data_IF_219690023958
#
_entry.id   IF_219690023958
#
_cell.length_a   1.000
_cell.length_b   1.000
_cell.length_c   1.000
_cell.angle_alpha   90.00
_cell.angle_beta   90.00
_cell.angle_gamma   90.00
#
_symmetry.space_group_name_H-M   'P 1'
#
loop_
_entity.id
_entity.type
_entity.pdbx_description
1 polymer ?
#
# COMPACT_ATOMS: atom_id res chain seq x y z
N UNK A 1 14.87 31.91 14.97
CA UNK A 1 14.04 31.32 15.01
C UNK A 1 13.15 31.86 16.56
N UNK A 2 11.84 32.39 16.57
CA UNK A 2 11.52 32.66 17.31
C UNK A 2 9.69 32.35 17.46
N UNK A 3 9.28 31.76 18.46
CA UNK A 3 8.03 30.92 18.71
C UNK A 3 7.07 31.87 18.37
N UNK A 4 6.12 31.87 17.52
CA UNK A 4 5.00 32.44 16.91
C UNK A 4 3.53 32.30 17.82
N UNK A 5 4.09 33.03 19.62
CA UNK A 5 3.11 33.14 20.48
C UNK A 5 2.21 34.33 20.25
N UNK A 6 1.45 34.63 19.40
CA UNK A 6 0.63 35.63 19.48
C UNK A 6 0.54 36.56 18.13
N UNK A 7 0.76 36.12 16.99
CA UNK A 7 0.92 37.11 15.78
C UNK A 7 -1.02 36.60 15.31
N UNK A 8 -1.38 37.41 14.24
CA UNK A 8 -2.74 36.95 14.05
C UNK A 8 -1.64 36.68 12.35
N UNK A 9 -2.82 35.77 11.69
CA UNK A 9 -2.45 35.11 10.65
C UNK A 9 -1.36 35.83 9.44
N UNK A 10 -2.24 36.98 9.33
CA UNK A 10 -1.59 38.37 8.29
C UNK A 10 -0.27 38.85 8.90
N UNK A 11 0.30 38.55 10.00
CA UNK A 11 1.62 39.23 10.98
C UNK A 11 2.46 37.89 10.45
N UNK A 12 1.86 36.82 10.57
CA UNK A 12 2.59 35.67 10.42
C UNK A 12 3.30 35.46 9.11
N UNK A 13 2.22 35.78 8.38
CA UNK A 13 2.78 35.33 6.71
C UNK A 13 3.68 36.68 6.32
N UNK A 14 3.19 37.91 6.71
CA UNK A 14 4.16 38.85 6.24
C UNK A 14 5.81 38.57 6.46
N UNK A 15 5.79 38.04 8.37
CA UNK A 15 7.00 37.59 9.06
C UNK A 15 7.72 36.56 8.08
N UNK A 16 7.29 35.12 7.77
CA UNK A 16 7.75 33.98 7.10
C UNK A 16 7.97 34.62 5.51
N UNK A 17 7.68 35.66 5.34
CA UNK A 17 8.35 36.63 3.75
C UNK A 17 9.94 37.67 4.13
N UNK A 18 9.99 37.54 5.45
CA UNK A 18 10.84 38.45 6.11
C UNK A 18 12.22 37.48 6.68
N UNK A 19 12.07 36.26 6.13
CA UNK A 19 13.17 35.55 6.61
C UNK A 19 14.15 35.30 5.73
N UNK A 20 15.28 35.59 6.25
CA UNK A 20 16.61 35.30 5.49
C UNK A 20 16.98 33.99 6.20
N UNK A 21 17.98 33.30 4.80
CA UNK A 21 18.78 32.13 5.42
C UNK A 21 19.49 32.63 6.20
N UNK A 22 20.26 31.96 8.08
CA UNK A 22 20.96 32.38 8.18
C UNK A 22 22.00 30.78 8.93
N UNK A 23 22.23 30.25 7.46
CA UNK A 23 22.71 29.38 8.24
C UNK A 23 22.32 27.55 8.22
N UNK A 24 22.90 27.05 9.56
CA UNK A 24 22.52 25.77 10.27
C UNK A 24 21.28 25.91 10.36
N UNK A 25 20.72 24.35 10.85
CA UNK A 25 19.58 24.32 10.79
C UNK A 25 19.52 23.78 12.89
N UNK A 26 19.46 24.69 13.41
CA UNK A 26 19.79 24.14 15.27
C UNK A 26 18.14 23.53 15.78
N UNK A 27 17.96 22.68 15.49
CA UNK A 27 16.33 22.25 15.83
C UNK A 27 16.24 21.86 17.14
N UNK A 28 16.96 21.88 17.82
CA UNK A 28 17.13 21.52 19.34
C UNK A 28 17.11 23.00 20.40
N UNK A 29 17.73 24.21 19.80
CA UNK A 29 17.84 25.29 20.13
C UNK A 29 16.09 25.50 19.89
N UNK A 30 15.59 25.55 18.97
CA UNK A 30 14.16 26.03 18.29
C UNK A 30 12.86 25.04 19.11
N UNK A 31 13.56 23.96 19.37
CA UNK A 31 12.73 23.03 20.51
C UNK A 31 12.57 23.67 22.17
N UNK A 32 13.67 23.70 22.56
CA UNK A 32 13.93 24.28 23.59
C UNK A 32 12.83 25.81 24.07
N UNK A 33 13.09 26.91 22.88
CA UNK A 33 11.79 27.67 23.04
C UNK A 33 10.59 27.42 22.46
N UNK A 34 10.40 26.62 22.14
CA UNK A 34 8.56 26.27 21.56
C UNK A 34 7.83 25.73 23.20
N UNK A 35 9.13 24.73 23.30
CA UNK A 35 8.46 23.79 24.57
C UNK A 35 8.35 24.38 25.79
N UNK A 36 8.67 25.93 26.19
CA UNK A 36 8.48 26.92 26.92
C UNK A 36 6.99 27.79 26.92
N UNK A 37 6.53 27.64 25.53
CA UNK A 37 5.15 28.04 25.66
C UNK A 37 4.14 27.39 25.97
N UNK A 38 3.00 28.31 26.68
CA UNK A 38 1.97 28.00 27.46
C UNK A 38 1.01 27.37 26.50
N UNK A 39 0.25 26.54 26.44
CA UNK A 39 -1.01 26.47 25.35
C UNK A 39 -0.66 25.69 24.32
N UNK A 40 0.35 25.42 24.05
CA UNK A 40 1.12 24.25 22.78
C UNK A 40 0.05 22.83 22.55
N UNK A 41 -0.75 23.45 21.70
CA UNK A 41 -1.73 22.14 21.26
C UNK A 41 -1.22 20.86 20.30
N UNK A 42 -0.23 21.43 19.41
CA UNK A 42 0.69 21.31 18.21
C UNK A 42 1.76 21.32 17.93
N UNK A 43 3.04 20.60 17.70
CA UNK A 43 4.11 21.41 17.05
C UNK A 43 4.43 20.69 15.89
N UNK A 44 3.95 21.33 14.48
CA UNK A 44 4.79 20.97 13.52
C UNK A 44 5.53 21.54 12.80
N UNK A 45 6.48 20.91 12.55
CA UNK A 45 8.17 20.82 11.75
C UNK A 45 8.38 20.88 10.61
N UNK A 46 8.67 22.16 9.80
CA UNK A 46 9.21 21.87 8.31
C UNK A 46 10.66 21.94 8.70
N UNK A 47 11.42 20.86 7.92
CA UNK A 47 12.31 21.12 7.67
C UNK A 47 13.13 21.07 6.20
N UNK A 48 13.71 22.05 5.83
CA UNK A 48 14.48 22.35 4.26
C UNK A 48 15.83 21.03 3.84
N UNK A 49 16.27 21.09 5.20
CA UNK A 49 17.41 20.23 5.22
C UNK A 49 17.51 19.66 7.10
N UNK A 50 18.81 18.89 7.23
CA UNK A 50 19.11 18.10 8.29
C UNK A 50 19.15 18.82 9.31
N UNK A 51 18.56 18.81 10.93
CA UNK A 51 19.01 18.98 11.47
C UNK A 51 20.62 19.09 12.31
N UNK A 52 21.19 20.28 12.67
CA UNK A 52 22.60 20.00 13.27
C UNK A 52 22.85 19.12 13.95
N UNK A 53 21.50 18.58 14.86
CA UNK A 53 21.81 17.85 16.11
C UNK A 53 21.23 16.96 15.49
N UNK A 54 21.73 15.35 16.16
CA UNK A 54 21.00 13.71 15.64
C UNK A 54 19.61 13.78 16.27
N UNK A 55 19.35 12.93 15.16
CA UNK A 55 17.58 12.19 16.18
C UNK A 55 17.63 12.04 17.51
N UNK A 56 18.47 11.44 17.70
CA UNK A 56 18.45 10.69 19.30
C UNK A 56 18.19 12.17 20.03
N UNK A 57 19.22 12.95 19.59
CA UNK A 57 19.52 13.82 20.88
C UNK A 57 17.91 14.82 20.90
N UNK A 58 17.40 15.28 20.25
CA UNK A 58 16.49 16.54 20.14
C UNK A 58 14.70 15.45 20.30
N UNK A 59 14.72 13.84 19.92
CA UNK A 59 13.43 12.58 20.10
C UNK A 59 14.02 13.18 21.46
N UNK A 60 14.93 12.95 22.23
CA UNK A 60 14.66 12.65 23.77
C UNK A 60 14.29 13.77 24.15
N UNK A 61 14.57 14.43 24.08
CA UNK A 61 14.46 15.94 24.33
C UNK A 61 12.85 16.46 24.47
N UNK A 62 12.62 15.90 23.15
CA UNK A 62 10.83 16.46 23.28
C UNK A 62 10.27 15.35 23.66
N UNK A 63 10.70 14.07 24.23
CA UNK A 63 9.63 12.62 24.76
C UNK A 63 9.70 13.58 26.11
N UNK A 64 10.87 13.85 27.12
CA UNK A 64 10.87 14.11 28.03
C UNK A 64 10.34 15.32 28.43
N UNK A 65 10.32 16.25 27.63
CA UNK A 65 8.92 17.61 28.12
C UNK A 65 7.72 17.25 27.86
N UNK A 66 7.19 16.57 26.73
CA UNK A 66 6.00 15.89 26.35
C UNK A 66 5.45 14.68 27.11
N UNK A 67 6.24 14.62 27.97
CA UNK A 67 5.69 13.49 29.18
C UNK A 67 4.54 13.79 30.02
N UNK A 68 3.50 13.33 29.71
CA UNK A 68 2.16 13.18 30.18
C UNK A 68 1.25 14.12 29.75
N UNK A 69 2.13 15.11 28.83
CA UNK A 69 1.10 16.13 27.79
C UNK A 69 1.12 15.42 26.53
N UNK A 70 -0.48 15.66 26.04
CA UNK A 70 -0.91 14.94 24.80
C UNK A 70 -0.37 16.28 23.72
N UNK A 71 1.06 16.27 23.49
CA UNK A 71 1.54 17.06 22.17
C UNK A 71 1.58 16.55 20.91
N UNK A 72 0.80 16.44 19.96
CA UNK A 72 1.24 16.07 18.63
C UNK A 72 2.59 16.64 18.03
N UNK A 73 3.44 15.98 17.46
CA UNK A 73 4.89 16.09 16.63
C UNK A 73 4.00 15.72 15.10
N UNK A 74 4.26 16.73 14.32
CA UNK A 74 4.22 16.75 12.74
C UNK A 74 5.63 16.92 12.33
N UNK A 75 6.09 16.21 11.90
CA UNK A 75 7.40 16.75 10.87
C UNK A 75 7.10 16.39 9.53
N UNK A 76 7.43 17.62 8.47
CA UNK A 76 7.55 17.82 7.03
C UNK A 76 8.82 18.08 6.71
N UNK A 77 9.59 17.05 5.80
CA UNK A 77 10.42 17.55 5.19
C UNK A 77 9.84 18.00 3.69
N UNK A 78 10.56 19.15 3.57
CA UNK A 78 10.55 20.24 2.31
C UNK A 78 11.61 20.40 1.65
N UNK A 79 11.41 19.56 0.08
CA UNK A 79 12.59 20.08 -0.40
C UNK A 79 12.71 21.59 -1.38
N UNK A 80 13.93 22.43 -1.03
CA UNK A 80 13.35 23.34 -1.94
C UNK A 80 14.21 22.94 -2.98
N UNK A 81 14.73 21.95 -3.62
CA UNK A 81 15.52 21.31 -4.55
C UNK A 81 14.78 21.11 -6.32
N UNK A 82 14.52 22.32 -7.05
CA UNK A 82 13.80 21.74 -8.32
C UNK A 82 14.56 20.97 -8.50
N UNK A 83 14.68 19.47 -9.60
CA UNK A 83 14.82 18.40 -10.30
C UNK A 83 15.73 19.12 -11.38
N UNK A 84 15.81 19.93 -11.99
CA UNK A 84 16.57 20.55 -13.12
C UNK A 84 17.58 21.74 -12.36
N UNK A 85 18.14 21.52 -11.53
CA UNK A 85 19.05 22.04 -10.61
C UNK A 85 20.07 21.14 -9.93
N UNK A 86 19.93 19.71 -9.88
CA UNK A 86 20.64 18.71 -9.22
C UNK A 86 21.32 18.12 -9.61
N UNK A 87 21.56 18.15 -11.21
CA UNK A 87 22.70 17.37 -12.43
C UNK A 87 23.76 18.45 -11.88
N UNK A 88 24.24 19.38 -11.10
CA UNK A 88 25.05 19.83 -11.11
C UNK A 88 26.41 18.62 -10.35
N UNK A 89 27.27 18.32 -10.92
CA UNK A 89 28.32 17.04 -10.63
C UNK A 89 29.20 17.23 -8.78
N UNK A 90 28.74 16.20 -8.33
CA UNK A 90 29.85 16.06 -7.24
C UNK A 90 28.90 16.37 -5.74
N UNK A 91 28.21 16.54 -6.17
CA UNK A 91 27.65 16.68 -4.56
C UNK A 91 27.18 15.57 -3.29
N UNK A 92 27.28 15.82 -2.22
CA UNK A 92 27.25 14.83 -1.52
C UNK A 92 25.56 14.59 -1.42
N UNK A 93 25.29 13.09 -0.63
CA UNK A 93 24.37 12.59 -0.41
C UNK A 93 23.59 13.40 0.80
N UNK A 94 22.27 13.54 0.76
CA UNK A 94 21.55 13.75 2.15
C UNK A 94 20.67 13.17 2.70
N UNK A 95 21.27 12.36 3.57
CA UNK A 95 20.90 11.47 4.66
C UNK A 95 19.25 11.91 5.12
N UNK A 96 18.38 11.52 4.70
CA UNK A 96 17.02 12.02 5.43
C UNK A 96 16.75 10.74 6.61
N UNK A 97 16.88 11.11 7.75
CA UNK A 97 15.97 9.76 8.77
C UNK A 97 14.92 10.25 8.97
N UNK A 98 14.33 9.57 8.34
CA UNK A 98 12.89 9.36 8.46
C UNK A 98 12.37 8.67 9.61
N UNK A 99 12.28 9.05 10.72
CA UNK A 99 11.83 8.47 12.44
C UNK A 99 10.35 8.53 12.30
N UNK A 100 9.67 7.20 11.73
CA UNK A 100 8.45 7.10 11.88
C UNK A 100 8.15 7.03 13.34
N UNK A 101 7.39 7.89 13.98
CA UNK A 101 6.01 7.38 15.01
C UNK A 101 5.69 6.14 14.76
N UNK A 102 5.95 5.08 16.04
CA UNK A 102 5.63 3.66 15.21
C UNK A 102 4.12 3.12 15.45
N UNK A 103 3.77 3.94 13.77
CA UNK A 103 2.26 3.25 14.02
C UNK A 103 1.85 2.21 13.08
N UNK A 104 2.05 1.77 12.27
CA UNK A 104 2.20 1.44 10.98
C UNK A 104 3.38 0.35 10.31
N UNK A 105 3.57 -0.87 10.99
CA UNK A 105 4.47 -1.64 9.97
C UNK A 105 3.95 -1.44 8.51
N UNK A 106 5.44 -1.98 7.55
CA UNK A 106 5.04 -1.88 6.19
C UNK A 106 3.86 -3.37 5.97
N UNK A 107 4.56 -4.20 6.97
CA UNK A 107 3.12 -5.22 6.44
C UNK A 107 2.16 -5.15 6.27
N UNK A 108 1.50 -4.11 5.44
CA UNK A 108 0.10 -3.65 5.47
C UNK A 108 -0.14 -5.40 4.85
N UNK A 109 0.37 -5.64 4.07
CA UNK A 109 0.42 -6.91 2.90
C UNK A 109 -0.08 -8.00 4.06
N UNK A 110 0.25 -8.14 5.33
CA UNK A 110 0.14 -9.64 5.90
C UNK A 110 -1.02 -9.20 7.24
N UNK A 111 -1.06 -7.74 8.08
CA UNK A 111 -1.61 -7.68 8.98
C UNK A 111 -2.26 -5.99 8.86
N UNK A 112 -2.60 -5.28 7.84
CA UNK A 112 -3.19 -4.24 7.57
C UNK A 112 -4.64 -4.23 7.34
N UNK A 113 -4.95 -5.42 6.36
CA UNK A 113 -6.57 -5.82 5.77
C UNK A 113 -7.16 -5.19 7.25
N UNK A 114 -8.40 -4.91 5.94
CA UNK A 114 -9.76 -5.05 6.82
C UNK A 114 -10.21 -5.94 7.65
N UNK A 115 -9.80 -6.98 6.91
CA UNK A 115 -9.87 -8.67 7.44
C UNK A 115 -9.18 -8.92 9.08
N UNK A 116 -7.64 -8.65 8.65
CA UNK A 116 -6.68 -8.26 9.63
C UNK A 116 -7.21 -7.18 11.15
N UNK A 117 -7.82 -6.31 10.66
CA UNK A 117 -8.38 -5.75 12.18
C UNK A 117 -9.60 -5.76 12.54
N UNK A 118 -10.06 -6.78 12.23
CA UNK A 118 -11.54 -7.31 12.36
C UNK A 118 -12.80 -6.70 12.19
N UNK A 119 -12.30 -6.04 10.79
CA UNK A 119 -13.26 -4.95 10.62
C UNK A 119 -14.00 -5.72 8.96
N UNK A 120 -14.15 -7.16 9.07
CA UNK A 120 -15.19 -7.68 8.34
C UNK A 120 -16.51 -7.83 8.50
N UNK A 121 -16.97 -7.25 7.73
CA UNK A 121 -18.53 -7.10 8.13
C UNK A 121 -19.22 -8.64 8.97
N UNK A 122 -18.52 -9.34 7.91
CA UNK A 122 -19.32 -10.67 8.36
C UNK A 122 -18.61 -11.21 10.14
N UNK A 123 -17.07 -10.87 10.12
CA UNK A 123 -17.21 -11.05 11.77
C UNK A 123 -17.63 -10.46 12.47
N UNK A 124 -18.14 -9.12 12.47
CA UNK A 124 -19.04 -8.82 13.32
C UNK A 124 -20.46 -8.83 13.32
N UNK A 125 -21.08 -9.27 12.61
CA UNK A 125 -22.52 -9.87 12.40
C UNK A 125 -22.58 -10.99 12.84
N UNK A 126 -21.29 -11.82 12.78
CA UNK A 126 -20.91 -13.60 13.02
C UNK A 126 -22.16 -13.89 14.95
N UNK A 127 -21.59 -12.92 15.68
CA UNK A 127 -22.19 -13.06 17.00
C UNK A 127 -23.97 -12.71 17.03
N UNK A 128 -24.46 -12.47 16.01
CA UNK A 128 -25.83 -12.51 15.66
C UNK A 128 -26.51 -13.21 14.35
N UNK A 129 -25.75 -14.07 13.87
CA UNK A 129 -26.03 -14.62 12.50
C UNK A 129 -26.13 -16.20 12.98
N UNK A 130 -27.43 -16.30 12.82
CA UNK A 130 -28.20 -17.62 12.98
C UNK A 130 -28.28 -18.41 11.80
N UNK A 131 -28.17 -19.66 11.37
CA UNK A 131 -28.35 -20.49 10.16
C UNK A 131 -29.71 -21.09 10.39
N UNK A 132 -30.30 -20.85 8.83
CA UNK A 132 -31.91 -21.89 8.68
C UNK A 132 -31.80 -23.37 9.30
N UNK A 133 -32.53 -23.07 9.81
CA UNK A 133 -32.40 -24.93 10.13
C UNK A 133 -34.07 -25.63 10.00
N UNK A 134 -33.70 -27.03 9.03
CA UNK A 134 -34.94 -27.73 8.46
C UNK A 134 -34.75 -28.98 9.62
N UNK A 135 -36.15 -29.35 9.75
CA UNK A 135 -35.82 -30.63 10.67
C UNK A 135 -37.27 -31.51 9.81
N UNK A 136 -37.09 -32.42 9.06
CA UNK A 136 -38.19 -33.68 9.39
C UNK A 136 -38.45 -33.83 10.90
N UNK A 137 -39.96 -33.80 10.92
CA UNK A 137 -40.79 -34.65 12.38
C UNK A 137 -41.34 -36.07 11.84
N UNK A 138 -40.81 -37.01 12.22
CA UNK A 138 -41.79 -38.25 11.52
C UNK A 138 -43.25 -38.73 12.03
N UNK A 139 -43.19 -38.50 13.38
CA UNK A 139 -44.82 -38.29 13.59
C UNK A 139 -46.04 -37.12 13.07
N UNK A 140 -45.32 -35.93 12.54
CA UNK A 140 -45.61 -35.06 12.14
C UNK A 140 -45.95 -35.53 10.02
N UNK A 141 -45.41 -36.13 10.12
CA UNK A 141 -44.93 -36.64 8.59
C UNK A 141 -44.83 -35.02 7.87
N UNK A 142 -43.77 -34.14 7.68
CA UNK A 142 -44.08 -32.71 7.91
C UNK A 142 -42.14 -32.28 7.95
N UNK A 143 -41.40 -31.69 7.30
CA UNK A 143 -40.56 -31.00 7.12
C UNK A 143 -40.68 -29.35 7.86
N UNK A 144 -40.35 -29.12 9.00
CA UNK A 144 -40.47 -27.65 9.86
C UNK A 144 -39.11 -26.87 9.90
N UNK A 145 -39.84 -25.83 9.05
CA UNK A 145 -38.11 -25.02 8.95
C UNK A 145 -38.30 -23.70 10.27
N UNK A 146 -37.22 -23.28 10.77
CA UNK A 146 -37.02 -22.56 11.58
C UNK A 146 -37.71 -21.03 11.28
N UNK A 147 -38.21 -20.89 12.51
CA UNK A 147 -39.35 -19.67 11.65
C UNK A 147 -38.57 -18.32 12.65
N UNK A 148 -38.70 -17.44 11.25
CA UNK A 148 -37.88 -16.10 11.72
C UNK A 148 -38.94 -15.02 12.99
N UNK A 149 -38.66 -14.39 13.68
CA UNK A 149 -39.10 -13.47 14.23
C UNK A 149 -38.76 -12.29 13.54
N UNK A 150 -39.95 -12.09 12.57
CA UNK A 150 -39.58 -10.80 11.26
C UNK A 150 -39.40 -9.62 11.88
N UNK A 151 -39.96 -9.44 13.41
CA UNK A 151 -39.83 -8.53 14.23
C UNK A 151 -38.24 -7.66 14.41
N UNK A 152 -37.40 -8.98 14.70
CA UNK A 152 -35.75 -8.75 15.68
C UNK A 152 -34.89 -9.42 14.10
N UNK A 153 -35.14 -10.10 13.46
CA UNK A 153 -34.07 -10.58 12.97
C UNK A 153 -34.47 -10.35 11.23
N UNK A 154 -33.40 -10.49 10.26
CA UNK A 154 -33.27 -10.63 9.42
C UNK A 154 -32.44 -10.99 8.05
N UNK A 155 -33.05 -11.79 7.39
CA UNK A 155 -31.68 -12.67 6.03
C UNK A 155 -31.02 -11.61 5.57
N UNK A 156 -29.45 -11.92 5.69
CA UNK A 156 -28.33 -11.54 4.81
C UNK A 156 -27.61 -12.76 4.52
N UNK A 157 -27.34 -12.62 3.04
CA UNK A 157 -26.54 -13.22 2.21
C UNK A 157 -24.49 -13.31 2.70
N UNK A 158 -24.15 -14.54 3.19
CA UNK A 158 -23.30 -14.86 3.76
C UNK A 158 -21.79 -14.80 3.07
N UNK A 159 -20.99 -13.93 3.47
CA UNK A 159 -19.64 -14.93 1.94
C UNK A 159 -19.84 -16.08 1.41
N UNK A 160 -20.40 -16.76 1.72
CA UNK A 160 -20.39 -18.53 1.44
C UNK A 160 -21.55 -18.67 0.06
N UNK A 161 -22.55 -17.70 0.06
CA UNK A 161 -23.69 -17.09 -0.41
C UNK A 161 -24.35 -17.98 0.55
N UNK A 162 -24.35 -18.20 1.61
CA UNK A 162 -25.55 -18.78 2.25
C UNK A 162 -26.23 -17.87 3.00
N UNK A 163 -27.83 -17.96 3.27
CA UNK A 163 -28.28 -17.06 3.65
C UNK A 163 -28.64 -17.53 5.43
N UNK A 164 -28.03 -16.18 6.06
CA UNK A 164 -28.09 -15.91 7.50
C UNK A 164 -29.49 -15.51 7.90
N UNK A 165 -30.10 -15.32 8.94
CA UNK A 165 -30.61 -14.77 9.84
C UNK A 165 -30.01 -13.47 10.84
N UNK A 166 -29.82 -12.58 10.47
CA UNK A 166 -29.05 -11.29 11.23
C UNK A 166 -29.99 -10.66 12.40
N UNK A 167 -29.78 -10.91 13.42
CA UNK A 167 -30.01 -9.74 14.68
C UNK A 167 -29.25 -8.44 14.33
N UNK A 168 -29.50 -7.33 13.80
CA UNK A 168 -28.66 -5.79 13.52
C UNK A 168 -29.50 -5.38 14.58
N UNK A 169 -28.02 -4.62 15.80
CA UNK A 169 -28.21 -3.66 16.41
C UNK A 169 -27.66 -2.76 15.91
N UNK A 170 -28.88 -1.16 15.87
CA UNK A 170 -28.16 -0.04 14.78
C UNK A 170 -26.88 0.33 15.89
N UNK A 171 -26.81 0.43 16.87
CA UNK A 171 -25.62 1.34 17.55
C UNK A 171 -24.32 0.28 17.19
N UNK A 172 -24.12 -0.85 16.87
CA UNK A 172 -23.09 -1.49 16.27
C UNK A 172 -23.02 -1.37 15.52
N UNK A 173 -24.07 -0.78 14.30
CA UNK A 173 -23.64 -0.80 12.84
C UNK A 173 -23.15 0.65 13.02
N UNK A 174 -23.19 1.44 13.50
CA UNK A 174 -23.13 3.09 13.47
C UNK A 174 -21.65 2.82 14.05
N UNK A 175 -21.06 2.38 14.74
CA UNK A 175 -19.90 2.18 15.44
C UNK A 175 -19.05 1.94 14.46
N UNK A 176 -19.26 0.58 13.65
CA UNK A 176 -18.77 -0.41 12.87
C UNK A 176 -18.53 0.90 11.51
N UNK A 177 -19.42 1.14 10.94
CA UNK A 177 -19.24 2.28 10.00
C UNK A 177 -18.72 3.35 10.20
N UNK A 178 -18.11 4.19 11.31
CA UNK A 178 -17.43 4.98 11.75
C UNK A 178 -15.75 4.61 11.39
N UNK A 179 -15.48 3.50 12.81
CA UNK A 179 -14.56 2.66 12.54
C UNK A 179 -13.62 2.28 10.92
N UNK A 180 -14.92 1.83 10.23
CA UNK A 180 -14.36 1.63 8.74
C UNK A 180 -14.15 2.92 7.71
N UNK A 181 -14.83 3.79 7.98
CA UNK A 181 -14.64 5.02 7.63
C UNK A 181 -13.15 5.40 8.10
N UNK A 182 -12.92 5.58 9.25
CA UNK A 182 -11.46 5.59 9.71
C UNK A 182 -10.31 4.96 8.86
N UNK A 183 -10.72 3.89 8.50
CA UNK A 183 -9.27 2.71 7.99
C UNK A 183 -9.47 3.35 7.05
N UNK A 184 -10.89 3.61 5.99
CA UNK A 184 -10.61 3.95 4.65
C UNK A 184 -9.91 5.52 4.21
N UNK A 185 -9.71 6.15 5.05
CA UNK A 185 -8.58 7.84 5.57
C UNK A 185 -7.61 6.95 5.31
N UNK A 186 -7.25 5.94 6.23
CA UNK A 186 -5.76 5.62 6.05
C UNK A 186 -4.88 5.53 5.35
N UNK A 187 -6.13 4.24 4.34
CA UNK A 187 -5.74 3.96 3.21
C UNK A 187 -5.83 4.73 2.05
N UNK A 188 -6.32 5.78 1.81
CA UNK A 188 -6.16 7.06 1.15
C UNK A 188 -5.06 7.59 1.36
N UNK A 189 -4.90 7.97 2.56
CA UNK A 189 -3.12 8.66 3.01
C UNK A 189 -2.40 7.79 2.64
N UNK A 190 -2.37 6.75 2.67
CA UNK A 190 -1.05 5.54 2.49
C UNK A 190 -0.85 5.45 0.65
N UNK A 191 -1.82 5.88 0.51
CA UNK A 191 -1.98 5.97 -0.76
C UNK A 191 -1.05 7.26 -1.69
N UNK A 192 -1.63 8.30 -1.01
CA UNK A 192 -1.03 9.34 -1.01
C UNK A 192 0.51 9.49 -0.68
N UNK A 193 1.05 8.86 0.48
CA UNK A 193 2.32 8.35 0.77
C UNK A 193 3.11 7.57 -0.50
N UNK A 194 2.78 6.55 -1.18
CA UNK A 194 3.15 6.13 -2.19
C UNK A 194 3.38 6.64 -2.61
N UNK A 195 2.58 7.76 -3.25
CA UNK A 195 2.86 8.53 -4.75
C UNK A 195 3.90 9.68 -4.20
N UNK A 196 4.50 9.65 -3.27
CA UNK A 196 5.55 10.72 -2.72
C UNK A 196 7.19 10.13 -3.08
N UNK A 197 8.10 11.10 -3.56
CA UNK A 197 9.94 10.89 -3.67
C UNK A 197 9.65 9.36 -3.75
N UNK A 198 10.74 8.93 -3.83
CA UNK A 198 11.23 7.84 -4.16
C UNK A 198 10.74 6.69 -4.39
N UNK A 199 9.35 6.43 -3.67
CA UNK A 199 8.35 5.49 -3.78
C UNK A 199 7.41 5.63 -4.96
N UNK A 200 7.49 6.98 -5.48
CA UNK A 200 7.01 7.10 -6.82
C UNK A 200 7.64 6.61 -8.08
N UNK A 201 8.85 6.19 -8.14
CA UNK A 201 9.77 5.12 -8.81
C UNK A 201 10.18 3.66 -8.20
N UNK A 202 10.20 3.82 -6.83
CA UNK A 202 10.85 2.24 -6.67
C UNK A 202 9.55 1.50 -6.10
N UNK A 203 8.34 1.94 -5.31
CA UNK A 203 7.64 1.91 -4.41
C UNK A 203 8.17 1.67 -3.04
N UNK A 204 7.88 0.97 -2.22
CA UNK A 204 8.71 0.81 -0.88
C UNK A 204 9.63 -0.86 -0.81
N UNK A 205 11.06 -0.28 -0.45
CA UNK A 205 11.66 -1.35 0.22
C UNK A 205 10.83 -1.60 1.14
N UNK A 206 10.42 -3.42 1.14
CA UNK A 206 9.77 -3.75 2.31
C UNK A 206 10.70 -4.98 3.61
N UNK A 207 11.83 -5.69 2.80
CA UNK A 207 12.75 -5.90 3.47
C UNK A 207 13.82 -5.55 3.89
N UNK A 208 14.52 -5.74 4.68
CA UNK A 208 15.83 -5.60 5.87
C UNK A 208 16.81 -5.93 5.11
N UNK A 209 17.07 -6.58 4.19
CA UNK A 209 18.63 -6.84 3.46
C UNK A 209 18.24 -6.55 2.18
N UNK A 210 18.68 -5.59 1.25
CA UNK A 210 18.28 -5.01 0.22
C UNK A 210 19.47 -5.22 -0.85
N UNK A 211 19.12 -6.30 -2.10
CA UNK A 211 19.84 -5.60 -3.43
C UNK A 211 19.14 -4.81 -4.01
N UNK A 212 20.26 -3.99 -4.81
CA UNK A 212 19.41 -3.15 -5.94
C UNK A 212 20.15 -3.44 -7.17
N UNK A 213 18.97 -4.28 -8.44
CA UNK A 213 19.70 -4.42 -9.79
C UNK A 213 19.47 -3.27 -10.54
N UNK A 214 20.63 -2.80 -11.42
CA UNK A 214 20.32 -1.39 -12.06
C UNK A 214 21.03 -1.87 -13.32
N UNK A 215 19.95 -1.47 -14.55
CA UNK A 215 20.41 -1.37 -15.82
C UNK A 215 21.40 -0.55 -16.14
N UNK A 216 22.13 -0.54 -16.88
CA UNK A 216 23.00 -0.11 -17.40
C UNK A 216 23.20 -0.40 -18.75
N UNK A 217 22.47 -0.63 -19.55
CA UNK A 217 22.65 -1.32 -21.01
C UNK A 217 22.37 0.13 -21.62
N UNK A 218 22.88 -0.24 -23.09
CA UNK A 218 22.90 0.95 -24.29
C UNK A 218 21.70 1.82 -24.09
N UNK A 219 20.85 0.94 -24.05
CA UNK A 219 19.66 2.08 -24.45
C UNK A 219 19.22 2.73 -23.22
N UNK A 220 19.71 2.92 -22.27
CA UNK A 220 19.47 4.00 -21.26
C UNK A 220 20.91 4.96 -20.76
N UNK A 221 21.30 5.05 -21.93
CA UNK A 221 22.48 6.10 -22.00
C UNK A 221 21.64 7.15 -22.41
N UNK A 222 20.46 7.36 -22.97
CA UNK A 222 20.35 9.02 -22.87
C UNK A 222 19.84 9.24 -21.66
N UNK A 223 19.15 8.33 -20.12
CA UNK A 223 18.72 8.44 -19.47
C UNK A 223 19.96 8.24 -17.93
N UNK A 224 21.08 8.19 -18.20
CA UNK A 224 21.92 8.74 -17.03
C UNK A 224 21.61 9.19 -15.98
N UNK A 225 21.35 10.51 -16.33
CA UNK A 225 20.86 11.45 -15.56
C UNK A 225 19.31 11.25 -14.38
N UNK A 226 18.36 10.54 -15.29
CA UNK A 226 17.55 10.14 -14.09
C UNK A 226 17.00 9.14 -13.34
N UNK A 227 18.38 7.80 -14.05
CA UNK A 227 18.45 6.52 -13.81
C UNK A 227 19.66 6.70 -11.92
N UNK A 228 20.57 7.93 -12.01
CA UNK A 228 20.84 8.27 -10.85
C UNK A 228 20.42 9.12 -10.09
N UNK A 229 19.40 9.70 -10.63
CA UNK A 229 18.62 10.27 -9.70
C UNK A 229 17.69 9.76 -8.61
N UNK A 230 16.92 8.58 -9.97
CA UNK A 230 16.08 7.47 -9.02
C UNK A 230 17.07 6.48 -7.58
N UNK A 231 18.42 6.51 -8.16
CA UNK A 231 18.90 5.85 -7.31
C UNK A 231 19.65 6.65 -6.22
N UNK A 232 19.84 7.57 -6.12
CA UNK A 232 20.61 9.04 -5.14
C UNK A 232 18.95 9.14 -4.30
N UNK A 233 17.85 9.00 -4.94
CA UNK A 233 16.51 9.09 -3.83
C UNK A 233 16.44 8.12 -2.93
N UNK A 234 16.54 7.26 -3.63
CA UNK A 234 16.74 5.85 -2.86
C UNK A 234 17.45 5.54 -2.03
N UNK A 235 19.04 6.01 -2.06
CA UNK A 235 20.08 5.74 -1.01
C UNK A 235 19.72 6.75 0.45
N UNK A 236 18.89 7.59 -0.44
CA UNK A 236 18.81 9.14 0.69
C UNK A 236 17.91 9.06 1.53
N UNK A 237 16.60 8.28 1.01
CA UNK A 237 15.04 7.70 1.88
C UNK A 237 15.11 6.75 2.16
N UNK A 238 15.35 5.76 1.82
CA UNK A 238 14.26 4.40 1.98
C UNK A 238 15.94 3.03 2.81
N UNK A 239 17.29 3.55 2.43
CA UNK A 239 18.37 2.84 2.61
C UNK A 239 18.77 2.87 4.24
N UNK A 240 18.56 3.92 4.92
CA UNK A 240 18.80 4.07 5.66
C UNK A 240 18.01 3.41 7.31
N UNK A 241 17.06 2.76 6.72
CA UNK A 241 16.06 2.09 7.68
C UNK A 241 16.17 0.47 7.67
N UNK A 242 17.41 0.12 6.84
CA UNK A 242 18.08 -0.99 6.46
C UNK A 242 18.82 -1.89 6.89
N UNK A 243 19.24 -2.99 7.18
CA UNK A 243 20.05 -3.78 8.10
C UNK A 243 21.34 -3.60 6.92
N UNK A 244 21.03 -4.67 6.10
CA UNK A 244 21.83 -4.62 5.09
C UNK A 244 21.96 -4.06 3.53
N UNK A 245 22.54 -3.86 2.73
CA UNK A 245 22.94 -3.79 1.19
C UNK A 245 24.14 -4.14 0.14
N UNK A 246 23.74 -4.01 -0.64
CA UNK A 246 24.61 -3.93 -2.12
C UNK A 246 23.75 -3.40 -3.28
N UNK A 247 24.45 -2.95 -4.13
CA UNK A 247 24.57 -2.37 -5.44
C UNK A 247 25.32 -3.48 -6.86
N UNK A 248 24.34 -3.67 -7.50
CA UNK A 248 24.52 -4.41 -8.64
C UNK A 248 24.33 -4.00 -10.04
N UNK A 249 24.92 -3.45 -10.93
CA UNK A 249 24.40 -3.04 -12.04
C UNK A 249 24.82 -3.67 -13.62
N UNK A 250 23.90 -3.96 -13.99
CA UNK A 250 24.10 -5.21 -15.33
C UNK A 250 24.35 -4.32 -16.65
N UNK A 251 24.24 -5.13 -17.16
CA UNK A 251 24.66 -4.43 -19.01
C UNK A 251 24.88 -5.82 -19.58
N UNK A 252 25.82 -5.75 -20.92
CA UNK A 252 26.36 -7.37 -20.86
C UNK A 252 26.99 -7.99 -20.24
N UNK A 253 28.22 -7.03 -19.09
CA UNK A 253 28.81 -8.19 -17.83
C UNK A 253 28.11 -7.18 -17.04
N UNK A 254 28.23 -7.83 -15.79
CA UNK A 254 27.62 -7.47 -14.24
C UNK A 254 28.89 -6.57 -13.51
N UNK A 255 28.80 -5.26 -13.11
CA UNK A 255 29.55 -5.13 -11.85
C UNK A 255 28.82 -5.04 -10.65
N UNK A 256 29.43 -4.76 -9.61
CA UNK A 256 28.83 -4.99 -8.11
C UNK A 256 29.57 -4.05 -7.38
N UNK A 257 29.04 -3.30 -6.51
CA UNK A 257 29.50 -1.86 -5.65
C UNK A 257 30.47 -2.45 -4.54
N UNK A 258 30.07 -3.63 -3.73
CA UNK A 258 30.85 -4.24 -2.67
C UNK A 258 30.63 -5.70 -2.72
N UNK A 259 31.53 -6.76 -2.57
CA UNK A 259 31.61 -8.22 -2.78
C UNK A 259 30.30 -8.83 -2.03
N UNK A 260 29.57 -8.16 -0.48
CA UNK A 260 28.81 -8.72 0.08
C UNK A 260 27.73 -7.91 0.36
N UNK A 261 26.85 -8.21 0.84
CA UNK A 261 25.72 -7.46 1.72
C UNK A 261 26.75 -5.97 2.84
N UNK A 262 26.33 -4.86 2.98
CA UNK A 262 26.83 -4.27 4.10
C UNK A 262 26.09 -3.31 4.39
N UNK A 263 26.55 -2.77 5.74
CA UNK A 263 25.96 -1.54 6.72
C UNK A 263 25.23 -0.49 5.72
N UNK A 264 24.47 0.10 5.77
CA UNK A 264 23.76 1.42 5.30
C UNK A 264 24.27 2.31 6.12
N UNK A 265 25.58 3.10 6.73
CA UNK A 265 26.22 4.12 7.31
C UNK A 265 26.30 4.63 6.33
N UNK A 266 26.50 6.14 6.83
CA UNK A 266 26.81 7.36 5.98
C UNK A 266 27.63 7.32 4.83
N UNK A 267 28.93 6.66 5.12
CA UNK A 267 30.08 6.60 4.60
C UNK A 267 30.31 5.35 3.78
N UNK A 268 28.75 4.31 3.95
CA UNK A 268 28.96 3.04 2.06
C UNK A 268 27.72 3.79 1.91
N UNK A 269 27.14 4.23 2.23
CA UNK A 269 25.99 5.33 1.21
C UNK A 269 26.80 5.94 0.31
N UNK A 270 27.31 6.71 0.95
CA UNK A 270 28.26 8.37 -0.35
C UNK A 270 29.18 7.37 -1.24
N UNK A 271 29.85 6.61 -0.47
CA UNK A 271 30.68 5.44 -1.66
C UNK A 271 30.23 5.13 -2.75
N UNK A 272 29.12 4.18 -2.01
CA UNK A 272 27.77 3.68 -3.28
C UNK A 272 27.47 4.53 -4.18
N UNK A 273 27.13 6.02 -3.75
CA UNK A 273 26.50 6.45 -4.79
C UNK A 273 27.73 7.35 -5.97
N UNK A 274 29.08 7.28 -4.76
CA UNK A 274 30.22 7.67 -5.86
C UNK A 274 30.35 6.86 -6.85
N UNK A 275 30.27 5.35 -6.44
CA UNK A 275 30.37 4.32 -7.59
C UNK A 275 29.14 4.48 -8.73
N UNK A 276 28.09 4.61 -8.44
CA UNK A 276 26.74 4.99 -9.05
C UNK A 276 26.85 6.25 -10.15
N UNK A 277 27.90 7.52 -9.99
CA UNK A 277 28.68 8.61 -10.77
C UNK A 277 29.24 7.92 -11.77
N UNK A 278 30.11 6.80 -10.99
CA UNK A 278 31.55 6.40 -12.06
C UNK A 278 30.80 5.04 -13.27
N UNK A 279 29.46 4.94 -13.12
CA UNK A 279 29.14 3.89 -14.04
C UNK A 279 29.15 3.98 -15.56
N UNK A 280 29.27 3.04 -15.88
CA UNK A 280 29.30 3.56 -18.00
C UNK A 280 28.47 2.47 -18.29
N UNK A 281 27.66 3.24 -18.91
CA UNK A 281 26.67 2.71 -20.08
C UNK A 281 26.59 1.92 -21.45
N UNK A 282 25.83 0.59 -21.13
CA UNK A 282 26.77 -0.24 -22.57
C UNK A 282 26.12 -1.37 -22.52
N UNK A 283 26.26 -2.02 -23.85
CA UNK A 283 25.93 -3.52 -23.30
C UNK A 283 24.43 -3.76 -24.05
N UNK A 284 24.35 -5.07 -23.47
CA UNK A 284 23.14 -5.47 -23.79
C UNK A 284 22.15 -5.41 -22.25
N UNK A 285 21.40 -6.62 -21.84
CA UNK A 285 20.58 -6.32 -20.57
C UNK A 285 20.60 -8.19 -19.81
N UNK A 286 22.04 -8.49 -19.65
CA UNK A 286 21.94 -9.59 -18.90
C UNK A 286 21.82 -9.69 -17.86
N UNK A 287 20.35 -9.74 -17.54
CA UNK A 287 19.78 -10.34 -16.30
C UNK A 287 19.79 -11.52 -15.26
N UNK A 288 20.01 -12.42 -16.38
CA UNK A 288 20.30 -13.90 -15.32
C UNK A 288 21.91 -14.02 -15.14
N UNK A 289 22.70 -13.05 -15.63
CA UNK A 289 23.87 -12.70 -14.50
C UNK A 289 24.14 -12.31 -13.29
N UNK A 290 23.11 -11.07 -13.75
CA UNK A 290 23.24 -10.02 -12.43
C UNK A 290 22.08 -10.54 -11.31
N UNK A 291 21.27 -11.58 -11.57
CA UNK A 291 20.60 -12.09 -10.40
C UNK A 291 21.18 -13.69 -9.61
N UNK A 292 22.39 -14.25 -10.73
CA UNK A 292 23.11 -14.98 -10.29
C UNK A 292 24.06 -14.04 -9.74
N UNK A 293 24.41 -13.18 -8.92
CA UNK A 293 25.33 -12.18 -8.57
C UNK A 293 24.63 -11.57 -7.60
N UNK A 294 23.52 -11.18 -7.14
CA UNK A 294 22.46 -11.26 -6.04
C UNK A 294 22.69 -12.47 -5.29
N UNK A 295 22.38 -13.46 -5.57
CA UNK A 295 22.32 -14.51 -5.13
C UNK A 295 23.51 -15.16 -3.99
N UNK A 296 24.92 -14.95 -5.48
CA UNK A 296 26.23 -15.15 -4.87
C UNK A 296 26.83 -14.02 -3.89
N UNK A 297 26.11 -12.82 -3.27
CA UNK A 297 26.63 -11.75 -2.77
C UNK A 297 25.38 -11.81 -1.55
N UNK A 298 24.61 -13.03 -1.50
CA UNK A 298 23.96 -13.48 0.37
C UNK A 298 25.38 -14.24 1.03
N UNK A 299 24.79 -14.29 2.50
CA UNK A 299 25.59 -15.00 3.36
C UNK A 299 24.23 -15.95 3.70
N UNK A 300 25.02 -17.22 3.68
CA UNK A 300 23.46 -18.26 3.96
C UNK A 300 23.28 -18.15 5.45
N UNK A 301 24.22 -17.66 6.57
CA UNK A 301 23.98 -18.23 7.56
C UNK A 301 22.81 -16.63 8.07
N UNK A 302 21.94 -16.17 7.85
CA UNK A 302 21.36 -15.10 8.37
C UNK A 302 20.04 -15.43 7.63
N UNK A 303 18.72 -16.18 8.74
CA UNK A 303 17.49 -16.57 8.72
C UNK A 303 16.93 -15.36 8.13
N UNK A 304 16.80 -14.12 7.47
CA UNK A 304 15.87 -13.15 7.25
C UNK A 304 15.76 -12.65 5.72
N UNK A 305 14.97 -12.32 4.81
CA UNK A 305 13.98 -12.53 3.97
C UNK A 305 15.46 -11.30 2.97
N UNK A 306 15.67 -11.43 1.61
CA UNK A 306 16.64 -10.63 1.14
C UNK A 306 16.25 -9.66 -0.21
N UNK A 307 15.24 -8.89 -0.29
CA UNK A 307 14.67 -8.19 -1.36
C UNK A 307 15.59 -7.85 -2.52
N UNK A 308 15.67 -8.46 -3.41
CA UNK A 308 15.89 -7.93 -5.13
C UNK A 308 14.93 -7.13 -5.63
N UNK A 309 15.55 -5.92 -5.67
CA UNK A 309 15.15 -4.63 -6.34
C UNK A 309 15.89 -4.65 -7.86
N UNK A 310 14.75 -4.92 -8.96
CA UNK A 310 15.29 -4.81 -10.68
C UNK A 310 14.85 -3.21 -10.94
N UNK A 311 15.81 -2.29 -11.12
CA UNK A 311 15.28 -0.96 -11.96
C UNK A 311 15.64 -1.29 -13.18
N UNK A 312 14.84 -1.37 -14.41
CA UNK A 312 15.39 -1.70 -15.65
C UNK A 312 14.01 -0.39 -16.69
N UNK A 313 15.05 -0.29 -17.82
CA UNK A 313 13.88 0.11 -18.83
C UNK A 313 13.00 -0.74 -19.77
N UNK A 314 13.19 -2.04 -19.56
CA UNK A 314 13.08 -3.05 -20.89
C UNK A 314 13.69 -4.41 -20.77
N UNK A 315 12.94 -4.85 -21.33
CA UNK A 315 12.98 -6.43 -21.30
C UNK A 315 14.52 -7.45 -21.19
N UNK A 316 15.08 -8.33 -20.41
CA UNK A 316 16.50 -8.91 -20.13
C UNK A 316 16.29 -9.53 -21.76
N UNK A 317 17.79 -9.67 -21.87
CA UNK A 317 18.24 -11.08 -23.48
C UNK A 317 17.90 -11.72 -23.42
N UNK A 318 17.23 -12.19 -21.87
CA UNK A 318 17.06 -13.88 -22.26
C UNK A 318 16.54 -14.36 -22.26
N UNK A 319 15.46 -15.64 -22.53
CA UNK A 319 14.06 -16.26 -23.05
C UNK A 319 13.20 -15.89 -22.01
N UNK A 320 12.40 -15.84 -21.81
CA UNK A 320 11.05 -15.45 -21.02
C UNK A 320 11.08 -16.99 -19.80
N UNK A 321 10.87 -17.99 -20.49
CA UNK A 321 10.58 -18.84 -20.01
C UNK A 321 11.60 -19.57 -19.08
N UNK A 322 13.00 -19.26 -20.06
CA UNK A 322 14.23 -20.21 -19.22
C UNK A 322 14.52 -18.97 -17.94
N UNK A 323 14.38 -17.87 -18.68
CA UNK A 323 14.60 -17.07 -17.34
C UNK A 323 13.64 -16.88 -15.83
N UNK A 324 12.14 -17.10 -16.44
CA UNK A 324 10.85 -17.38 -15.42
C UNK A 324 11.33 -18.91 -14.72
N UNK A 325 11.74 -19.85 -15.00
CA UNK A 325 12.14 -20.99 -14.50
C UNK A 325 13.04 -20.82 -13.58
N UNK A 326 14.12 -20.49 -13.61
CA UNK A 326 15.28 -20.25 -13.15
C UNK A 326 15.26 -19.00 -11.95
N UNK A 327 14.26 -17.91 -12.11
CA UNK A 327 14.02 -17.26 -10.94
C UNK A 327 13.18 -17.83 -10.19
N UNK A 328 12.25 -18.71 -10.46
CA UNK A 328 11.40 -19.46 -9.37
C UNK A 328 11.61 -20.60 -8.94
N UNK A 329 12.89 -21.00 -9.00
CA UNK A 329 13.78 -22.08 -8.34
C UNK A 329 14.49 -21.93 -7.49
N UNK A 330 15.32 -20.30 -7.85
CA UNK A 330 16.31 -19.82 -6.83
C UNK A 330 15.64 -18.83 -5.62
N UNK A 331 14.13 -18.36 -6.00
CA UNK A 331 13.68 -17.36 -4.92
C UNK A 331 12.56 -18.30 -3.96
N UNK A 332 12.04 -20.01 -4.47
CA UNK A 332 11.90 -21.04 -3.50
C UNK A 332 12.68 -21.58 -2.73
N UNK A 333 14.00 -21.48 -2.76
CA UNK A 333 15.07 -22.15 -2.10
C UNK A 333 15.64 -21.02 -0.70
N UNK A 334 15.18 -19.21 -1.59
CA UNK A 334 16.83 -18.48 -0.83
C UNK A 334 15.81 -17.57 0.02
N UNK A 335 14.51 -17.65 0.00
CA UNK A 335 13.80 -16.81 0.99
C UNK A 335 13.70 -15.16 0.37
N UNK A 336 14.05 -15.16 -1.15
CA UNK A 336 14.66 -14.22 -2.28
C UNK A 336 13.56 -13.72 -3.15
N UNK A 337 13.07 -12.40 -2.25
CA UNK A 337 11.56 -11.99 -3.55
C UNK A 337 12.48 -10.84 -4.86
N UNK A 338 11.88 -10.87 -5.81
CA UNK A 338 12.28 -10.30 -7.05
C UNK A 338 10.94 -9.39 -7.21
N UNK A 339 11.47 -8.34 -6.73
CA UNK A 339 10.20 -7.01 -6.99
C UNK A 339 11.27 -6.15 -8.21
N UNK A 340 10.59 -5.89 -9.58
CA UNK A 340 10.87 -5.26 -10.75
C UNK A 340 10.12 -3.91 -10.51
N UNK A 341 10.71 -2.48 -10.70
CA UNK A 341 10.74 -1.65 -11.09
C UNK A 341 10.41 -1.18 -12.82
N UNK A 342 9.70 -0.79 -13.44
CA UNK A 342 10.07 -0.80 -14.76
C UNK A 342 9.91 1.00 -14.61
N UNK A 343 11.65 1.69 -15.37
CA UNK A 343 11.25 2.36 -15.46
C UNK A 343 11.33 3.57 -17.06
N UNK A 344 9.99 3.74 -17.63
CA UNK A 344 9.85 4.61 -18.83
C UNK A 344 10.11 6.19 -18.65
N UNK A 345 10.76 6.42 -19.89
CA UNK A 345 10.59 8.08 -19.77
C UNK A 345 9.65 7.99 -21.61
N UNK A 346 8.86 9.24 -21.81
CA UNK A 346 8.07 9.37 -22.48
C UNK A 346 8.64 10.13 -23.45
N UNK A 347 9.62 9.73 -24.24
CA UNK A 347 9.20 10.43 -25.83
C UNK A 347 10.66 9.77 -26.58
N UNK A 348 9.83 8.25 -27.01
CA UNK A 348 10.97 8.37 -28.30
C UNK A 348 10.08 8.95 -29.40
N UNK A 349 10.60 10.34 -29.75
CA UNK A 349 10.79 10.59 -30.90
C UNK A 349 11.21 9.67 -32.08
N UNK A 350 10.37 9.91 -32.71
CA UNK A 350 10.56 9.11 -34.13
C UNK A 350 11.92 8.52 -34.55
N UNK A 351 12.86 8.75 -34.27
CA UNK A 351 14.43 8.69 -34.77
C UNK A 351 15.33 7.74 -34.01
N UNK A 352 14.88 6.68 -33.45
CA UNK A 352 15.84 6.08 -32.73
C UNK A 352 15.91 4.62 -34.19
N UNK A 353 17.31 4.55 -34.76
CA UNK A 353 17.27 3.10 -35.43
C UNK A 353 17.16 1.71 -34.81
N UNK A 354 16.67 1.25 -33.77
CA UNK A 354 16.36 0.21 -33.66
C UNK A 354 15.03 -0.07 -32.64
N UNK A 355 14.63 -0.38 -33.31
CA UNK A 355 13.14 -1.38 -32.29
C UNK A 355 12.81 -2.15 -31.36
N UNK A 356 13.19 -1.50 -30.22
CA UNK A 356 13.34 -2.71 -29.50
C UNK A 356 12.36 -3.45 -29.11
N UNK A 357 13.02 -4.93 -29.04
CA UNK A 357 12.26 -5.76 -29.76
C UNK A 357 10.59 -6.58 -29.04
N UNK A 358 10.11 -6.17 -28.89
CA UNK A 358 8.45 -6.42 -28.76
C UNK A 358 7.66 -5.14 -28.61
N UNK A 359 6.51 -5.17 -28.73
CA UNK A 359 5.62 -4.23 -29.45
C UNK A 359 4.72 -3.24 -28.70
N UNK A 360 4.99 -1.98 -28.16
CA UNK A 360 3.63 -1.20 -27.06
C UNK A 360 4.72 -1.39 -25.20
N UNK A 361 4.62 -0.35 -24.90
CA UNK A 361 5.15 -0.57 -23.77
C UNK A 361 4.13 -0.98 -22.50
N UNK A 362 3.29 -1.87 -22.72
CA UNK A 362 2.33 -2.79 -22.13
C UNK A 362 2.45 -4.14 -22.42
N UNK A 363 3.42 -4.46 -23.65
CA UNK A 363 3.49 -5.81 -23.77
C UNK A 363 5.09 -6.01 -22.37
N UNK A 364 5.87 -5.05 -23.01
CA UNK A 364 7.29 -4.83 -21.62
C UNK A 364 6.64 -4.94 -20.45
N UNK A 365 5.93 -4.14 -19.98
CA UNK A 365 4.81 -4.27 -18.81
C UNK A 365 4.76 -5.97 -18.57
N UNK A 366 3.75 -6.24 -19.17
CA UNK A 366 3.34 -7.32 -18.76
C UNK A 366 4.22 -8.50 -18.62
N UNK A 367 5.35 -8.72 -19.28
CA UNK A 367 6.23 -9.77 -19.25
C UNK A 367 7.01 -9.42 -17.45
N UNK A 368 7.68 -8.34 -17.51
CA UNK A 368 8.11 -7.70 -16.11
C UNK A 368 6.99 -7.93 -15.05
N UNK A 369 6.14 -7.83 -15.29
CA UNK A 369 4.93 -8.11 -13.82
C UNK A 369 4.77 -9.80 -14.52
N UNK A 370 4.98 -10.34 -15.18
CA UNK A 370 4.93 -11.82 -15.25
C UNK A 370 6.88 -12.40 -14.46
N UNK A 371 7.54 -11.74 -14.41
CA UNK A 371 8.91 -11.82 -14.12
C UNK A 371 8.94 -11.47 -12.38
N UNK A 372 8.11 -10.45 -11.80
CA UNK A 372 7.96 -10.49 -10.58
C UNK A 372 7.14 -11.23 -9.77
N UNK A 373 6.06 -11.87 -10.35
CA UNK A 373 5.36 -12.86 -9.86
C UNK A 373 6.12 -14.11 -9.87
N UNK A 374 7.05 -14.75 -10.70
CA UNK A 374 7.79 -15.67 -10.50
C UNK A 374 8.85 -15.88 -9.12
N UNK A 375 9.14 -14.23 -8.83
CA UNK A 375 9.91 -14.40 -8.10
C UNK A 375 9.43 -14.06 -7.04
N UNK A 376 8.45 -13.94 -6.63
CA UNK A 376 7.58 -13.77 -5.35
C UNK A 376 7.33 -12.41 -4.76
N UNK A 377 7.58 -11.40 -5.75
CA UNK A 377 7.90 -9.98 -5.67
C UNK A 377 6.52 -9.01 -5.72
N UNK A 378 6.66 -8.28 -6.65
CA UNK A 378 6.16 -7.04 -6.50
C UNK A 378 6.67 -6.29 -7.73
N UNK A 379 5.29 -5.65 -9.04
CA UNK A 379 5.75 -5.15 -9.73
C UNK A 379 5.25 -3.68 -9.45
N UNK A 380 6.34 -2.71 -10.30
CA UNK A 380 5.88 -0.92 -10.00
C UNK A 380 6.59 -0.48 -11.57
N UNK A 381 5.58 0.10 -11.92
CA UNK A 381 5.50 0.87 -13.47
C UNK A 381 5.39 2.19 -13.18
N UNK A 382 7.10 3.33 -13.51
CA UNK A 382 6.72 4.11 -13.34
C UNK A 382 7.41 5.22 -15.24
N UNK A 383 5.80 5.89 -15.44
CA UNK A 383 6.49 6.91 -16.72
C UNK A 383 6.90 7.96 -16.22
N UNK A 384 7.72 8.92 -16.85
CA UNK A 384 7.70 10.67 -16.55
C UNK A 384 7.53 11.18 -15.04
N UNK A 385 7.94 10.17 -14.62
CA UNK A 385 7.37 10.57 -12.48
C UNK A 385 5.95 10.05 -12.59
N UNK A 386 5.30 9.91 -13.11
CA UNK A 386 4.12 9.26 -12.75
C UNK A 386 3.88 7.73 -12.64
N UNK A 387 3.16 7.56 -11.76
CA UNK A 387 2.51 5.76 -11.64
C UNK A 387 1.66 4.90 -12.33
N UNK A 388 1.91 4.51 -13.08
CA UNK A 388 1.03 4.26 -14.26
C UNK A 388 0.44 3.02 -13.47
N UNK A 389 1.27 2.19 -13.08
CA UNK A 389 0.97 0.70 -12.60
C UNK A 389 1.66 0.38 -11.31
N UNK A 390 1.24 0.05 -10.11
CA UNK A 390 1.59 -0.46 -8.59
C UNK A 390 1.13 -1.43 -8.18
N UNK A 391 1.69 -2.85 -7.50
CA UNK A 391 0.71 -3.85 -6.57
C UNK A 391 0.59 -3.25 -5.42
N UNK A 392 1.59 -2.24 -4.98
CA UNK A 392 1.11 -1.97 -3.68
C UNK A 392 -0.27 -0.92 -3.66
N UNK A 393 -0.34 -0.20 -4.54
CA UNK A 393 -1.28 0.40 -4.25
C UNK A 393 -2.50 0.18 -4.89
N UNK A 394 -2.61 -1.06 -5.94
CA UNK A 394 -3.86 -1.99 -6.54
C UNK A 394 -4.35 -2.81 -5.26
N UNK A 395 -3.03 -3.34 -4.22
CA UNK A 395 -3.60 -4.45 -3.03
C UNK A 395 -4.30 -2.98 -2.25
N UNK A 396 -4.42 -1.61 -1.82
CA UNK A 396 -4.70 -0.67 -0.77
C UNK A 396 -6.36 -0.17 -1.48
N UNK A 397 -6.23 0.15 -3.12
CA UNK A 397 -7.25 0.36 -3.40
C UNK A 397 -8.65 -0.97 -3.63
N UNK A 398 -7.93 -2.14 -3.28
CA UNK A 398 -8.93 -3.31 -3.83
C UNK A 398 -9.43 -3.48 -1.99
N UNK A 399 -9.17 -3.03 -0.84
CA UNK A 399 -9.15 -3.01 0.91
C UNK A 399 -10.08 -1.49 0.31
N UNK A 400 -9.66 -0.90 0.05
CA UNK A 400 -11.11 0.51 -0.01
C UNK A 400 -11.98 -0.07 -0.75
N UNK A 401 -12.21 -0.72 -1.67
CA UNK A 401 -13.35 -1.05 -2.70
C UNK A 401 -14.31 -2.25 -1.79
N UNK A 402 -13.52 -3.18 -0.72
CA UNK A 402 -13.97 -3.51 -0.21
C UNK A 402 -14.52 -3.48 1.47
N UNK A 403 -13.83 -2.27 1.48
CA UNK A 403 -14.42 -1.17 2.81
C UNK A 403 -15.87 -0.55 2.13
N UNK A 404 -15.98 -0.06 1.06
CA UNK A 404 -17.00 0.91 0.28
C UNK A 404 -17.89 -0.67 0.13
N UNK A 405 -18.06 -1.88 -0.30
CA UNK A 405 -18.72 -2.90 -0.27
C UNK A 405 -19.27 -3.19 1.18
N UNK A 406 -18.99 -3.37 2.05
CA UNK A 406 -19.35 -3.28 3.71
C UNK A 406 -19.94 -1.97 3.44
N UNK A 407 -19.54 -1.25 4.06
CA UNK A 407 -20.21 -0.10 4.25
C UNK A 407 -21.99 0.02 3.21
N UNK A 408 -21.75 0.10 1.80
CA UNK A 408 -23.15 -0.51 1.14
C UNK A 408 -23.95 -1.39 1.71
N UNK A 409 -23.60 -2.45 2.32
CA UNK A 409 -24.39 -3.84 2.75
C UNK A 409 -24.60 -3.06 4.02
N UNK A 410 -24.39 -2.39 4.83
CA UNK A 410 -24.65 -1.82 6.13
C UNK A 410 -25.78 -1.13 6.04
N UNK A 411 -25.57 0.10 5.03
CA UNK A 411 -26.81 0.74 4.78
C UNK A 411 -28.19 0.32 3.88
N UNK A 412 -27.70 -1.13 3.65
CA UNK A 412 -29.07 -1.93 3.53
C UNK A 412 -29.46 -2.72 4.35
N UNK A 413 -28.88 -3.01 5.66
CA UNK A 413 -29.36 -3.11 6.27
C UNK A 413 -30.18 -2.33 7.38
N UNK A 414 -29.59 -1.27 7.52
CA UNK A 414 -30.67 0.29 7.73
C UNK A 414 -31.62 0.36 7.34
N UNK A 415 -31.72 0.30 6.15
CA UNK A 415 -32.74 1.07 5.19
C UNK A 415 -33.80 -0.25 5.15
N UNK A 416 -33.15 -1.53 5.44
CA UNK A 416 -34.47 -2.91 5.93
C UNK A 416 -35.02 -2.52 7.27
N UNK A 417 -34.35 -2.08 8.40
CA UNK A 417 -34.81 -1.87 9.76
C UNK A 417 -35.75 -0.58 9.44
N UNK A 418 -35.05 0.68 8.81
CA UNK A 418 -36.07 1.43 8.53
C UNK A 418 -37.44 1.51 7.64
N UNK A 419 -37.55 1.00 6.68
CA UNK A 419 -39.15 0.32 5.87
C UNK A 419 -39.68 -0.57 6.69
N UNK A 420 -39.18 -1.28 7.88
CA UNK A 420 -40.13 -1.89 8.52
C UNK A 420 -40.36 -1.10 10.19
N UNK A 421 -39.87 -0.32 10.31
CA UNK A 421 -40.34 0.66 11.31
C UNK A 421 -41.32 1.54 10.54
N UNK A 422 -41.52 2.12 9.44
CA UNK A 422 -42.26 2.34 8.75
C UNK A 422 -43.49 2.34 8.36
N UNK A 423 -43.19 0.66 7.78
CA UNK A 423 -44.87 -0.15 7.82
C UNK A 423 -45.39 0.13 9.12
N UNK A 424 -44.66 -0.33 10.18
CA UNK A 424 -45.26 -0.36 11.78
C UNK A 424 -46.30 1.02 11.84
N UNK A 425 -45.40 2.59 11.16
CA UNK A 425 -45.79 3.41 11.52
C UNK A 425 -47.41 3.42 10.96
N UNK A 426 -47.36 3.36 9.94
CA UNK A 426 -48.56 3.40 8.46
C UNK A 426 -50.13 1.95 9.02
N UNK A 427 -49.09 0.63 9.68
CA UNK A 427 -50.08 0.02 10.12
C UNK A 427 -50.65 0.30 11.49
N UNK A 428 -49.96 1.25 12.20
CA UNK A 428 -50.80 1.88 13.56
C UNK A 428 -51.82 2.99 13.18
N UNK A 429 -51.44 3.67 11.82
CA UNK A 429 -52.62 4.36 11.33
C UNK A 429 -54.17 4.04 10.84
N UNK A 430 -53.69 2.35 10.88
CA UNK A 430 -55.11 2.04 10.02
C UNK A 430 -55.45 1.03 11.31
N UNK A 431 -54.90 0.97 12.80
CA UNK A 431 -55.11 0.47 13.54
C UNK A 431 -56.41 0.87 14.45
N UNK A 432 -57.35 1.86 13.42
CA UNK A 432 -58.56 2.07 14.09
C UNK A 432 -59.98 1.58 13.48
N UNK A 433 -60.47 1.02 12.35
CA UNK A 433 -61.48 0.35 12.12
C UNK A 433 -61.21 -0.54 11.30
N UNK A 434 -60.97 -1.89 11.44
CA UNK A 434 -61.42 -3.11 11.03
C UNK A 434 -61.30 -4.32 11.89
N UNK A 435 -61.74 -4.38 13.33
CA UNK A 435 -62.27 -5.43 13.82
C UNK A 435 -63.54 -6.10 13.63
N UNK A 436 -64.22 -6.32 12.37
CA UNK A 436 -65.28 -6.87 12.05
C UNK A 436 -65.38 -7.15 10.46
N UNK A 437 -64.77 -8.51 10.30
CA UNK A 437 -65.18 -9.29 9.37
C UNK A 437 -64.44 -10.81 9.24
N UNK A 438 -64.80 -11.19 9.80
CA UNK A 438 -64.73 -12.72 9.35
C UNK A 438 -65.82 -13.59 8.34
N UNK A 439 -64.84 -13.79 7.01
CA UNK A 439 -65.56 -14.65 6.14
C UNK A 439 -64.27 -14.93 4.82
N UNK A 440 -63.61 -16.10 5.35
CA UNK A 440 -63.10 -16.96 4.15
C UNK A 440 -62.74 -16.35 2.93
N UNK A 441 -62.06 -16.53 1.86
CA UNK A 441 -61.91 -16.50 1.07
C UNK A 441 -60.51 -17.28 0.63
N UNK A 442 -60.38 -18.73 0.30
CA UNK A 442 -59.35 -18.88 -0.77
C UNK A 442 -58.25 -18.70 -1.63
N UNK A 443 -57.45 -17.93 -1.45
CA UNK A 443 -56.46 -17.71 -3.03
C UNK A 443 -55.71 -19.21 -2.76
N UNK A 444 -55.15 -19.15 -4.07
CA UNK A 444 -54.31 -20.55 -4.30
C UNK A 444 -52.79 -19.68 -4.30
N UNK A 445 -51.90 -20.88 -3.99
CA UNK A 445 -50.33 -20.66 -3.73
C UNK A 445 -50.49 -19.80 -5.40
N UNK A 446 -49.45 -18.36 -5.30
CA UNK A 446 -48.48 -18.63 -6.53
C UNK A 446 -47.95 -19.50 -6.69
N UNK A 447 -47.65 -20.38 -7.75
CA UNK A 447 -46.48 -21.03 -8.14
C UNK A 447 -44.95 -20.22 -8.45
N UNK A 448 -44.06 -20.06 -7.13
CA UNK A 448 -43.02 -19.49 -7.40
C UNK A 448 -41.83 -20.20 -8.74
N UNK A 449 -41.29 -19.47 -9.28
CA UNK A 449 -40.19 -20.16 -10.24
C UNK A 449 -39.36 -21.26 -9.69
N UNK A 450 -38.71 -22.21 -10.36
CA UNK A 450 -37.97 -23.15 -9.88
C UNK A 450 -36.73 -22.66 -9.37
N UNK A 451 -35.79 -23.22 -8.56
CA UNK A 451 -34.02 -22.42 -8.44
C UNK A 451 -33.38 -22.34 -9.81
N UNK A 452 -32.80 -21.90 -10.53
CA UNK A 452 -31.93 -21.42 -11.57
C UNK A 452 -30.68 -22.52 -11.45
N UNK A 453 -30.59 -22.89 -12.33
CA UNK A 453 -29.01 -24.27 -12.40
C UNK A 453 -27.88 -23.44 -12.01
N UNK A 454 -26.87 -23.43 -11.53
CA UNK A 454 -25.49 -23.24 -11.29
C UNK A 454 -24.43 -24.16 -12.34
N UNK A 455 -23.83 -23.27 -12.26
CA UNK A 455 -22.34 -23.94 -13.14
C UNK A 455 -21.57 -24.81 -13.48
N UNK A 456 -22.04 -25.56 -11.65
CA UNK A 456 -21.63 -26.47 -11.52
C UNK A 456 -22.73 -27.60 -11.32
N UNK A 457 -23.57 -27.18 -11.70
CA UNK A 457 -25.09 -28.03 -12.13
C UNK A 457 -25.34 -28.56 -13.62
N UNK A 458 -24.54 -27.39 -14.49
CA UNK A 458 -24.75 -27.75 -15.71
C UNK A 458 -23.47 -28.28 -15.93
N UNK A 459 -22.44 -28.65 -15.83
CA UNK A 459 -21.21 -29.19 -15.72
C UNK A 459 -20.99 -30.51 -15.20
N UNK A 460 -22.36 -31.39 -14.67
CA UNK A 460 -22.87 -32.32 -14.60
C UNK A 460 -23.70 -33.07 -15.32
N UNK A 461 -24.53 -32.19 -16.04
CA UNK A 461 -25.40 -32.85 -17.28
C UNK A 461 -24.52 -33.10 -18.52
N UNK A 462 -23.25 -32.39 -18.44
CA UNK A 462 -22.40 -33.20 -19.92
C UNK A 462 -21.48 -34.12 -19.68
N UNK A 463 -21.84 -34.51 -18.69
CA UNK A 463 -20.43 -35.92 -18.30
C UNK A 463 -21.16 -37.30 -18.32
N UNK A 464 -22.70 -37.77 -18.89
CA UNK A 464 -22.97 -39.07 -19.22
C UNK A 464 -23.10 -39.12 -20.97
N UNK A 465 -22.11 -39.43 -21.85
CA UNK A 465 -22.66 -40.22 -22.25
C UNK A 465 -21.25 -40.84 -23.14
#
# INVERSE_FOLDING_TARGET
>A
MLAAAGYSLGEARQWVQELEPSGGCNLLRAMKHLLQVKELNSLLIVLGSCPDQTSEIWVDYFEQCALGKPLPLHTIAYDCSSYLTQVCEGNPLRIIIIIFRSHFPISIIRGGSVAAKKLSLYQVLAPNAFSPQEAFIPILRKTVSSTLHQRAMMQFEWHDGSVKNVHVDPALLYRYQKQLGQAVRTFEHRVDWLSTDSRKIWGTLCEKRVVLLVDISVSNSMHIAHIQHAVRLILEQQMTNKHRFNLIAFGSDVEQYQPQLVSPTPDHLQDAWRWVLGLQYGGSRNLMAAFKRAIECEVPEVQEPCGVYLFTSGLPDQEKDVLGAYVAEVTSGHDLPLHVCLFQIGDFGLDSPVPVRYASPSETASELRSLARWGRGRFHWCQDTEIVESDDINAILAEIEKAANYSCKCTMLVESLKGRSRRHADGLLQWGDEEKTLVRERQRPLKLPGPKPTALTLARMVGHF
#
